data_IF_098575538599
#
_entry.id   IF_098575538599
#
_cell.length_a   1.000
_cell.length_b   1.000
_cell.length_c   1.000
_cell.angle_alpha   90.00
_cell.angle_beta   90.00
_cell.angle_gamma   90.00
#
_symmetry.space_group_name_H-M   'P 1'
#
loop_
_entity.id
_entity.type
_entity.pdbx_description
1 polymer ?
#
# COMPACT_ATOMS: atom_id res chain seq x y z
N UNK A 1 39.66 -66.03 12.30
CA UNK A 1 38.81 -66.11 11.29
C UNK A 1 38.36 -64.09 11.84
N UNK A 2 38.52 -62.80 11.62
CA UNK A 2 38.67 -61.56 11.28
C UNK A 2 37.32 -61.28 11.02
N UNK A 3 36.49 -60.93 12.37
CA UNK A 3 35.38 -60.51 12.02
C UNK A 3 34.90 -59.22 11.01
N UNK A 4 34.36 -59.09 9.77
CA UNK A 4 33.73 -58.50 8.78
C UNK A 4 32.60 -57.55 9.54
N UNK A 5 31.91 -58.13 10.45
CA UNK A 5 31.09 -57.42 11.07
C UNK A 5 31.00 -55.60 11.49
N UNK A 6 31.66 -55.15 12.03
CA UNK A 6 32.18 -53.78 12.23
C UNK A 6 31.55 -52.44 11.19
N UNK A 7 31.96 -52.99 9.93
CA UNK A 7 32.20 -51.63 8.61
C UNK A 7 30.48 -52.02 8.96
N UNK A 8 29.69 -52.78 8.62
CA UNK A 8 28.53 -52.90 8.15
C UNK A 8 27.77 -51.52 9.22
N UNK A 9 27.61 -51.86 10.72
CA UNK A 9 26.83 -51.05 11.32
C UNK A 9 27.78 -49.85 11.66
N UNK A 10 28.87 -49.42 11.42
CA UNK A 10 29.20 -48.18 11.64
C UNK A 10 28.39 -47.60 9.48
N UNK A 11 28.43 -48.41 9.01
CA UNK A 11 28.05 -47.46 7.85
C UNK A 11 26.76 -47.15 8.23
N UNK A 12 25.62 -47.76 8.89
CA UNK A 12 24.45 -47.88 9.02
C UNK A 12 23.95 -46.60 9.78
N UNK A 13 25.01 -45.63 10.91
CA UNK A 13 25.43 -45.08 11.60
C UNK A 13 25.07 -43.74 11.37
N UNK A 14 26.18 -44.15 9.70
CA UNK A 14 26.44 -42.80 9.93
C UNK A 14 25.33 -41.99 8.51
N UNK A 15 24.87 -43.22 7.72
CA UNK A 15 23.25 -42.88 7.17
C UNK A 15 22.36 -42.33 7.56
N UNK A 16 21.69 -43.13 8.52
CA UNK A 16 21.38 -42.63 9.48
C UNK A 16 21.60 -41.33 10.41
N UNK A 17 22.99 -40.59 10.84
CA UNK A 17 23.43 -39.47 11.40
C UNK A 17 22.92 -38.11 10.06
N UNK A 18 23.52 -38.78 8.94
CA UNK A 18 23.47 -37.88 7.47
C UNK A 18 22.34 -37.65 7.36
N UNK A 19 21.15 -38.84 7.22
CA UNK A 19 19.48 -37.89 6.93
C UNK A 19 19.07 -37.36 8.25
N UNK A 20 19.42 -37.26 9.44
CA UNK A 20 18.88 -36.34 10.11
C UNK A 20 19.54 -35.28 9.92
N UNK A 21 20.79 -34.56 9.92
CA UNK A 21 21.21 -33.50 9.66
C UNK A 21 20.98 -33.17 8.27
N UNK A 22 20.32 -33.43 7.54
CA UNK A 22 20.38 -32.83 6.05
C UNK A 22 18.85 -32.47 5.95
N UNK A 23 18.04 -33.32 7.08
CA UNK A 23 16.80 -32.89 7.79
C UNK A 23 16.65 -30.99 7.95
N UNK A 24 17.00 -30.34 7.12
CA UNK A 24 17.12 -28.89 7.06
C UNK A 24 16.03 -28.67 7.65
N UNK A 25 15.56 -27.66 9.09
CA UNK A 25 14.25 -26.68 9.00
C UNK A 25 13.58 -26.11 7.67
N UNK A 26 12.97 -26.47 7.34
CA UNK A 26 12.27 -25.69 6.07
C UNK A 26 12.12 -24.23 6.83
N UNK A 27 12.77 -22.86 6.11
CA UNK A 27 12.44 -21.66 6.87
C UNK A 27 11.43 -21.64 6.31
N UNK A 28 10.20 -21.27 7.08
CA UNK A 28 8.99 -20.04 7.05
C UNK A 28 9.62 -18.74 6.14
N UNK A 29 9.92 -19.12 5.17
CA UNK A 29 9.49 -17.83 3.84
C UNK A 29 8.27 -17.56 3.85
N UNK A 30 7.96 -16.12 4.78
CA UNK A 30 6.30 -15.48 4.48
C UNK A 30 6.82 -14.84 3.00
N UNK A 31 6.08 -14.57 2.39
CA UNK A 31 5.35 -14.01 1.43
C UNK A 31 4.64 -13.09 1.87
N UNK A 32 4.88 -11.59 1.30
CA UNK A 32 3.96 -10.76 1.27
C UNK A 32 3.72 -10.32 0.03
N UNK A 33 2.02 -10.55 -0.24
CA UNK A 33 1.19 -9.51 -1.42
C UNK A 33 1.02 -8.49 -0.76
N UNK A 34 1.19 -7.65 -2.33
CA UNK A 34 0.25 -6.13 -2.03
C UNK A 34 -0.97 -6.27 -2.99
N UNK A 35 -1.75 -6.17 -2.48
CA UNK A 35 -3.28 -6.33 -3.22
C UNK A 35 -3.55 -4.79 -3.02
N UNK A 36 -4.18 -4.48 -4.72
CA UNK A 36 -4.77 -2.89 -4.44
C UNK A 36 -5.74 -2.96 -3.50
N UNK A 37 -6.24 -2.13 -3.20
CA UNK A 37 -7.67 -1.63 -2.49
C UNK A 37 -8.85 -1.41 -3.69
N UNK A 38 -8.18 -1.50 -5.11
CA UNK A 38 -9.60 -0.49 -6.44
C UNK A 38 -9.52 0.79 -5.83
N UNK A 39 -8.89 2.00 -5.30
CA UNK A 39 -9.27 3.05 -4.43
C UNK A 39 -8.30 3.94 -5.58
N UNK A 40 -9.14 4.59 -6.53
CA UNK A 40 -7.57 5.27 -7.18
C UNK A 40 -8.18 6.86 -6.66
N UNK A 41 -6.87 8.07 -6.98
CA UNK A 41 -7.16 9.19 -6.41
C UNK A 41 -5.76 10.13 -7.21
N UNK A 42 -7.07 10.91 -7.91
CA UNK A 42 -6.61 11.58 -9.08
C UNK A 42 -6.79 13.51 -8.50
N UNK A 43 -5.88 13.68 -8.91
CA UNK A 43 -5.84 15.65 -8.86
C UNK A 43 -5.80 16.18 -10.05
N UNK A 44 -7.19 16.16 -10.95
CA UNK A 44 -7.32 16.80 -12.09
C UNK A 44 -7.58 17.99 -12.22
N UNK A 45 -7.25 19.05 -10.91
CA UNK A 45 -7.30 20.18 -10.52
C UNK A 45 -6.43 20.68 -9.89
N UNK A 46 -5.27 21.41 -9.93
CA UNK A 46 -4.91 22.19 -9.65
C UNK A 46 -4.49 23.82 -9.54
N UNK A 47 -5.27 24.64 -9.07
CA UNK A 47 -4.82 26.04 -9.17
C UNK A 47 -4.17 26.67 -8.16
N UNK A 48 -3.13 27.43 -9.22
CA UNK A 48 -2.02 27.80 -8.30
C UNK A 48 -2.42 29.44 -8.00
N UNK A 49 -3.32 29.99 -8.63
CA UNK A 49 -3.45 30.93 -8.14
C UNK A 49 -4.37 31.35 -7.06
N UNK A 50 -5.50 30.75 -7.04
CA UNK A 50 -6.90 30.36 -5.70
C UNK A 50 -5.80 29.41 -4.64
N UNK A 51 -4.81 28.81 -5.06
CA UNK A 51 -3.99 27.82 -4.20
C UNK A 51 -4.72 27.12 -3.94
N UNK A 52 -5.72 26.61 -5.02
CA UNK A 52 -6.68 25.61 -4.27
C UNK A 52 -6.35 24.02 -5.57
N UNK A 53 -6.99 22.89 -4.34
CA UNK A 53 -6.42 21.15 -5.15
C UNK A 53 -7.60 20.52 -5.31
N UNK A 54 -8.20 20.24 -6.47
CA UNK A 54 -9.35 19.27 -6.22
C UNK A 54 -8.81 17.93 -6.64
N UNK A 55 -9.17 17.18 -6.09
CA UNK A 55 -8.89 15.78 -5.83
C UNK A 55 -10.07 14.84 -6.19
N UNK A 56 -10.04 13.39 -7.29
CA UNK A 56 -11.15 12.99 -7.50
C UNK A 56 -10.97 11.43 -7.02
N UNK A 57 -12.08 10.74 -6.30
CA UNK A 57 -11.51 9.52 -5.55
C UNK A 57 -12.56 8.65 -6.41
N UNK A 58 -12.37 7.81 -6.90
CA UNK A 58 -12.89 6.38 -7.97
C UNK A 58 -12.82 5.82 -7.61
N UNK A 59 -13.53 4.74 -7.56
CA UNK A 59 -13.60 2.93 -7.16
C UNK A 59 -14.08 1.96 -8.39
N UNK A 60 -13.55 1.49 -8.98
CA UNK A 60 -13.95 0.56 -10.52
C UNK A 60 -14.32 1.40 -11.28
N UNK A 61 -13.91 2.30 -11.62
CA UNK A 61 -14.28 3.64 -12.41
C UNK A 61 -14.88 4.30 -12.18
N UNK A 62 -15.83 4.23 -11.27
CA UNK A 62 -16.76 5.13 -10.75
C UNK A 62 -16.56 6.29 -9.41
N UNK A 63 -16.60 7.43 -9.82
CA UNK A 63 -17.00 8.73 -8.69
C UNK A 63 -17.62 8.53 -7.22
N UNK A 64 -16.58 8.64 -6.15
CA UNK A 64 -16.97 8.46 -5.13
C UNK A 64 -17.44 9.56 -4.38
N UNK A 65 -16.15 9.94 -4.40
CA UNK A 65 -15.75 11.18 -3.10
C UNK A 65 -15.32 12.68 -4.14
N UNK A 66 -15.68 13.77 -3.98
CA UNK A 66 -14.95 14.89 -4.50
C UNK A 66 -14.31 15.71 -3.41
N UNK A 67 -13.28 16.13 -3.46
CA UNK A 67 -12.48 17.19 -2.29
C UNK A 67 -11.94 18.36 -2.94
N UNK A 68 -12.60 19.84 -2.40
CA UNK A 68 -11.40 20.06 -3.10
C UNK A 68 -11.15 21.09 -1.72
N UNK A 69 -9.71 21.65 -1.57
CA UNK A 69 -9.09 21.96 -0.47
C UNK A 69 -8.48 23.29 -0.84
N UNK A 70 -8.80 24.02 -0.09
CA UNK A 70 -8.13 25.34 -0.33
C UNK A 70 -7.08 25.71 0.85
N UNK A 71 -5.88 25.74 0.68
CA UNK A 71 -4.47 26.59 1.37
C UNK A 71 -4.48 27.90 2.41
N UNK A 72 -4.32 28.21 1.27
CA UNK A 72 -4.81 29.71 2.44
C UNK A 72 -6.06 30.10 3.21
N UNK A 73 -7.13 29.55 2.79
CA UNK A 73 -8.33 29.62 3.87
C UNK A 73 -8.61 28.77 4.40
N UNK A 74 -7.70 27.47 4.52
CA UNK A 74 -8.06 25.98 4.75
C UNK A 74 -9.42 25.10 4.80
N UNK A 75 -10.07 25.65 4.11
CA UNK A 75 -11.44 25.55 3.61
C UNK A 75 -11.71 23.67 3.24
N UNK A 76 -12.32 23.23 3.20
CA UNK A 76 -12.49 21.27 2.67
C UNK A 76 -14.01 21.57 2.14
N UNK A 77 -14.10 21.61 0.95
CA UNK A 77 -15.17 21.37 0.26
C UNK A 77 -15.40 19.84 -0.37
N UNK A 78 -16.82 18.99 0.55
CA UNK A 78 -16.15 17.53 0.07
C UNK A 78 -17.45 17.39 -0.50
N UNK A 79 -17.86 16.39 -1.65
CA UNK A 79 -19.07 16.22 -2.05
C UNK A 79 -19.15 14.46 -2.51
N UNK A 80 -20.40 13.98 -1.81
CA UNK A 80 -19.98 12.32 -2.08
C UNK A 80 -19.42 11.72 -0.64
N UNK A 81 -19.28 10.24 -0.51
CA UNK A 81 -18.49 9.56 0.39
C UNK A 81 -18.21 8.71 0.26
N UNK A 82 -17.32 7.78 0.50
CA UNK A 82 -16.89 6.52 0.44
C UNK A 82 -17.01 5.62 1.30
N UNK A 83 -17.81 5.69 2.32
CA UNK A 83 -18.51 4.89 2.74
C UNK A 83 -19.73 4.03 1.92
N UNK A 84 -20.43 4.95 1.02
CA UNK A 84 -21.10 4.38 0.09
C UNK A 84 -20.79 3.31 -0.53
N UNK A 85 -19.49 2.79 -0.93
CA UNK A 85 -18.55 1.83 -1.24
C UNK A 85 -19.31 0.22 -1.15
N UNK A 86 -19.94 -0.59 -1.61
CA UNK A 86 -20.23 -1.63 -1.53
C UNK A 86 -18.85 -2.43 -1.30
N UNK A 87 -17.94 -2.77 -0.43
CA UNK A 87 -16.77 -3.61 -0.72
C UNK A 87 -17.78 -5.09 0.14
N UNK A 88 -16.52 -6.27 -0.33
CA UNK A 88 -16.54 -7.16 0.04
C UNK A 88 -16.80 -7.61 1.63
N UNK A 89 -17.18 -7.98 2.38
CA UNK A 89 -17.25 -8.22 3.95
C UNK A 89 -15.47 -8.41 4.55
N UNK A 90 -15.19 -9.44 3.68
CA UNK A 90 -13.46 -9.81 3.92
C UNK A 90 -13.00 -8.55 3.82
N UNK A 91 -12.54 -7.47 3.43
CA UNK A 91 -12.05 -6.57 2.11
C UNK A 91 -12.25 -5.37 3.24
N UNK A 92 -13.91 -4.91 3.72
CA UNK A 92 -14.50 -3.85 4.39
C UNK A 92 -13.49 -4.39 5.88
N UNK A 93 -13.94 -5.21 6.80
CA UNK A 93 -12.47 -5.32 7.97
C UNK A 93 -10.91 -5.06 7.50
N UNK A 94 -10.71 -5.17 6.60
CA UNK A 94 -9.25 -5.12 6.69
C UNK A 94 -8.83 -3.49 6.12
N UNK A 95 -9.71 -2.94 5.20
CA UNK A 95 -9.54 -1.40 4.55
C UNK A 95 -10.78 -0.59 5.04
N UNK A 96 -10.95 -0.27 5.94
CA UNK A 96 -12.25 0.63 6.85
C UNK A 96 -12.13 1.86 5.70
N UNK A 97 -13.18 2.28 4.74
CA UNK A 97 -13.12 3.78 4.11
C UNK A 97 -13.45 4.64 4.72
N UNK A 98 -13.28 5.36 5.11
CA UNK A 98 -13.26 6.08 6.37
C UNK A 98 -12.78 7.75 5.65
N UNK A 99 -14.45 8.52 5.19
CA UNK A 99 -13.99 9.68 4.34
C UNK A 99 -13.11 10.85 4.51
N UNK A 100 -12.87 10.74 6.62
CA UNK A 100 -11.93 11.67 6.60
C UNK A 100 -10.16 11.64 6.95
N UNK A 101 -9.44 9.84 6.64
CA UNK A 101 -8.61 9.80 6.40
C UNK A 101 -8.13 9.78 5.19
N UNK A 102 -8.97 9.71 4.00
CA UNK A 102 -8.83 10.74 2.82
C UNK A 102 -8.70 11.82 2.29
N UNK A 103 -9.63 12.54 3.08
CA UNK A 103 -9.64 14.05 3.18
C UNK A 103 -8.53 14.43 3.90
N UNK A 104 -7.63 13.74 5.26
CA UNK A 104 -6.70 14.26 5.59
C UNK A 104 -5.60 14.01 4.86
N UNK A 105 -5.34 13.10 4.06
CA UNK A 105 -4.17 12.71 2.96
C UNK A 105 -4.37 13.43 1.96
N UNK A 106 -5.53 13.91 1.20
CA UNK A 106 -5.24 15.25 0.62
C UNK A 106 -5.11 16.48 0.49
N UNK A 107 -5.50 16.76 2.21
CA UNK A 107 -4.71 18.28 2.81
C UNK A 107 -3.32 18.02 2.78
N UNK A 108 -2.95 16.71 2.91
CA UNK A 108 -1.43 16.53 3.53
C UNK A 108 -0.80 16.71 2.14
N UNK A 109 -1.15 16.68 1.15
CA UNK A 109 -0.56 16.94 -0.52
C UNK A 109 -0.89 17.91 -1.15
N UNK A 110 -1.69 18.38 -0.81
CA UNK A 110 -2.08 19.60 -1.59
C UNK A 110 -1.31 20.82 -1.37
N UNK A 111 -0.32 20.91 0.24
CA UNK A 111 0.87 21.95 -0.34
C UNK A 111 2.14 21.54 -1.14
N UNK A 112 1.90 20.23 -1.05
CA UNK A 112 3.54 19.57 -2.57
C UNK A 112 2.89 19.09 -3.88
N UNK A 113 1.41 19.70 -4.10
CA UNK A 113 1.10 19.68 -5.56
C UNK A 113 1.12 20.87 -6.19
N UNK A 114 0.86 22.21 -5.01
CA UNK A 114 0.89 23.62 -5.65
C UNK A 114 2.01 23.82 -5.30
N UNK A 115 3.22 23.35 -4.97
CA UNK A 115 4.38 23.63 -4.79
C UNK A 115 5.51 23.16 -5.89
N UNK A 116 4.60 21.78 -6.22
CA UNK A 116 5.64 21.26 -7.32
C UNK A 116 4.99 22.02 -8.84
N UNK A 117 3.50 22.12 -8.52
CA UNK A 117 3.03 22.67 -9.93
C UNK A 117 3.56 24.59 -10.00
N UNK A 118 3.84 25.07 -9.31
CA UNK A 118 4.62 26.19 -8.80
C UNK A 118 6.38 26.01 -9.42
N UNK A 119 7.08 25.02 -9.19
CA UNK A 119 8.14 24.50 -9.65
C UNK A 119 8.14 24.29 -11.44
N UNK A 120 7.17 23.83 -11.85
CA UNK A 120 7.05 23.26 -13.10
C UNK A 120 6.48 24.89 -13.88
N UNK A 121 5.34 25.18 -13.58
CA UNK A 121 5.01 26.42 -13.93
C UNK A 121 5.87 27.72 -14.51
N UNK A 122 7.73 27.62 -13.97
CA UNK A 122 8.56 28.49 -13.63
C UNK A 122 8.22 29.30 -12.87
N UNK A 123 7.27 29.71 -12.00
CA UNK A 123 6.82 30.90 -11.33
C UNK A 123 7.79 30.61 -10.43
N UNK A 124 8.84 29.84 -9.97
CA UNK A 124 10.34 30.25 -9.17
C UNK A 124 11.01 31.28 -10.08
N UNK A 125 10.62 32.01 -10.50
CA UNK A 125 11.25 33.45 -10.83
C UNK A 125 12.17 33.67 -9.35
N UNK A 126 13.32 33.51 -9.40
CA UNK A 126 14.62 34.73 -9.26
C UNK A 126 14.71 35.02 -7.91
#
# INVERSE_FOLDING_TARGET
MKCRTCNLIALSGFVIAFILLFNKRKSKQGHTLFVSSGIEIDYPVIDIEKQEVTAYITYKEKLYMRVQYNLDTRETKVTGSLEAIKLNPLVKNKFPLKDDEYIEMIKMNAEYLIENEKKNAGILLK
#
